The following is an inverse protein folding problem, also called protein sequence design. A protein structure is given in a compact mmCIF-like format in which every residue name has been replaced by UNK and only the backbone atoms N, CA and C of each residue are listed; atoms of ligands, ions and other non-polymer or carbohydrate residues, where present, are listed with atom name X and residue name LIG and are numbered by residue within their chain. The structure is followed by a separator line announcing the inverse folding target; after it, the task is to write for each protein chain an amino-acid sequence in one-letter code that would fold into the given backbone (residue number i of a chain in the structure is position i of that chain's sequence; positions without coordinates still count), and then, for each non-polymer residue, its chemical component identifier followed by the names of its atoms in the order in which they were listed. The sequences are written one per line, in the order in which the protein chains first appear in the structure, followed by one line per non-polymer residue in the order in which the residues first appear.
data_IF_103510501305
#
_entry.id   IF_103510501305
#
_cell.length_a   1.000
_cell.length_b   1.000
_cell.length_c   1.000
_cell.angle_alpha   90.00
_cell.angle_beta   90.00
_cell.angle_gamma   90.00
#
_symmetry.space_group_name_H-M   'P 1'
#
loop_
_entity.id
_entity.type
_entity.pdbx_description
1 polymer ?
#
# COMPACT_ATOMS: atom_id res chain seq x y z
N UNK A 1 -6.38 63.27 -10.74
CA UNK A 1 -5.15 62.61 -12.21
C UNK A 1 -4.72 61.21 -10.98
N UNK A 2 -5.04 60.38 -11.03
CA UNK A 2 -4.55 58.93 -10.46
C UNK A 2 -5.49 57.95 -10.54
N UNK A 3 -4.82 56.85 -11.50
CA UNK A 3 -4.98 56.26 -12.59
C UNK A 3 -4.86 54.99 -11.54
N UNK A 4 -6.14 54.03 -11.25
CA UNK A 4 -6.27 52.86 -10.61
C UNK A 4 -5.58 52.12 -11.61
N UNK A 5 -4.71 51.47 -11.55
CA UNK A 5 -3.60 49.98 -12.15
C UNK A 5 -3.85 49.14 -11.14
N UNK A 6 -5.11 47.94 -11.06
CA UNK A 6 -5.27 46.76 -10.39
C UNK A 6 -4.49 46.02 -11.39
N UNK A 7 -3.41 45.39 -11.59
CA UNK A 7 -2.83 44.46 -12.23
C UNK A 7 -3.88 43.19 -12.69
N UNK A 8 -4.17 43.06 -13.43
CA UNK A 8 -4.90 41.90 -13.93
C UNK A 8 -5.01 40.49 -13.81
N UNK A 9 -5.37 40.25 -12.64
CA UNK A 9 -5.42 39.01 -12.19
C UNK A 9 -6.04 38.54 -13.15
N UNK A 10 -5.68 37.64 -13.72
CA UNK A 10 -6.37 36.64 -14.97
C UNK A 10 -7.13 36.29 -14.63
N UNK A 11 -8.81 35.96 -14.76
CA UNK A 11 -9.43 35.55 -13.99
C UNK A 11 -9.37 33.76 -15.06
N UNK A 12 -9.39 34.07 -15.87
CA UNK A 12 -8.86 32.52 -16.65
C UNK A 12 -7.96 31.95 -15.77
N UNK A 13 -6.34 32.09 -15.26
CA UNK A 13 -5.55 30.95 -14.41
C UNK A 13 -6.55 30.42 -13.36
N UNK A 14 -7.48 31.45 -12.38
CA UNK A 14 -8.21 30.94 -11.12
C UNK A 14 -9.42 30.11 -11.60
N UNK A 15 -9.61 30.32 -12.84
CA UNK A 15 -10.89 28.91 -13.32
C UNK A 15 -10.18 27.84 -13.72
N UNK A 16 -8.66 28.06 -14.04
CA UNK A 16 -8.23 26.83 -14.29
C UNK A 16 -7.55 25.73 -12.84
N UNK A 17 -7.39 26.60 -12.17
CA UNK A 17 -6.90 25.51 -10.86
C UNK A 17 -8.79 25.06 -10.48
N UNK A 18 -9.28 26.04 -10.51
CA UNK A 18 -10.47 25.09 -9.73
C UNK A 18 -11.21 23.79 -11.15
N UNK A 19 -11.32 24.08 -11.89
CA UNK A 19 -11.69 23.52 -13.00
C UNK A 19 -11.45 22.02 -12.90
N UNK A 20 -9.96 21.48 -12.55
CA UNK A 20 -9.27 20.59 -12.64
C UNK A 20 -9.84 19.54 -10.84
N UNK A 21 -10.56 20.10 -10.31
CA UNK A 21 -11.19 19.74 -8.99
C UNK A 21 -12.44 19.09 -8.81
N UNK A 22 -13.01 19.08 -10.21
CA UNK A 22 -14.60 18.67 -10.37
C UNK A 22 -14.62 17.16 -10.61
N UNK A 23 -13.51 16.39 -10.63
CA UNK A 23 -13.69 14.85 -11.07
C UNK A 23 -14.27 14.23 -9.77
N UNK A 24 -14.88 13.28 -9.91
CA UNK A 24 -15.24 12.17 -8.91
C UNK A 24 -14.77 12.30 -7.68
N UNK A 25 -15.32 12.74 -6.81
CA UNK A 25 -14.93 12.88 -5.30
C UNK A 25 -14.52 11.37 -4.70
N UNK A 26 -14.78 10.28 -5.76
CA UNK A 26 -14.54 9.00 -5.16
C UNK A 26 -12.70 8.73 -5.66
N UNK A 27 -12.80 9.37 -6.64
CA UNK A 27 -11.09 9.37 -6.90
C UNK A 27 -10.14 10.24 -6.09
N UNK A 28 -10.39 11.30 -5.88
CA UNK A 28 -9.15 12.14 -4.40
C UNK A 28 -9.08 11.54 -3.64
N UNK A 29 -10.34 10.90 -3.23
CA UNK A 29 -10.75 9.78 -1.72
C UNK A 29 -9.35 8.54 -1.83
N UNK A 30 -10.15 7.67 -3.46
CA UNK A 30 -9.01 7.11 -3.46
C UNK A 30 -7.71 7.19 -3.60
N UNK A 31 -7.11 7.81 -4.08
CA UNK A 31 -5.70 8.58 -4.21
C UNK A 31 -5.42 8.66 -2.78
N UNK A 32 -5.96 9.60 -2.19
CA UNK A 32 -5.68 9.65 -0.66
C UNK A 32 -4.97 8.45 0.25
N UNK A 33 -6.22 7.80 -0.04
CA UNK A 33 -6.07 5.95 0.51
C UNK A 33 -4.68 5.22 0.21
N UNK A 34 -4.59 5.68 -1.27
CA UNK A 34 -3.58 4.66 -2.02
C UNK A 34 -1.68 5.03 -1.75
N UNK A 35 -1.87 6.89 -1.06
CA UNK A 35 -0.57 7.14 -0.70
C UNK A 35 -0.57 7.10 0.55
N UNK A 36 -1.40 6.99 1.68
CA UNK A 36 -1.15 6.06 2.70
C UNK A 36 -1.01 5.16 3.05
N UNK A 37 -1.64 3.93 1.90
CA UNK A 37 -1.47 2.23 1.67
C UNK A 37 0.12 2.66 1.56
N UNK A 38 0.77 3.47 0.01
CA UNK A 38 1.69 2.83 0.29
C UNK A 38 2.92 3.20 1.57
N UNK A 39 2.64 3.80 2.24
CA UNK A 39 3.76 4.31 3.16
C UNK A 39 3.20 3.09 4.84
N UNK A 40 2.00 2.44 4.67
CA UNK A 40 2.29 1.49 5.21
C UNK A 40 2.78 0.35 5.16
N UNK A 41 2.75 -0.14 3.88
CA UNK A 41 3.39 -0.62 3.05
C UNK A 41 4.44 -0.87 2.70
N UNK A 42 5.50 0.25 2.80
CA UNK A 42 6.78 0.74 2.64
C UNK A 42 7.28 0.41 4.23
N UNK A 43 6.12 0.82 5.57
CA UNK A 43 6.62 0.34 7.03
C UNK A 43 6.54 -0.91 6.90
N UNK A 44 5.70 -1.57 6.35
CA UNK A 44 5.99 -3.21 6.94
C UNK A 44 6.96 -3.80 5.88
N UNK A 45 7.66 -3.37 4.82
CA UNK A 45 8.69 -4.14 4.30
C UNK A 45 9.97 -3.62 5.20
N UNK A 46 10.33 -2.08 5.74
CA UNK A 46 11.55 -1.96 6.64
C UNK A 46 11.44 -2.90 7.50
N UNK A 47 9.92 -3.09 8.68
CA UNK A 47 9.49 -4.07 9.41
C UNK A 47 10.32 -5.72 9.55
N UNK A 48 9.69 -6.66 8.44
CA UNK A 48 10.00 -7.71 7.80
C UNK A 48 11.52 -7.77 7.70
N UNK A 49 12.30 -6.63 6.93
CA UNK A 49 13.00 -6.59 6.95
C UNK A 49 14.22 -7.17 7.60
N UNK A 50 14.08 -6.10 8.71
CA UNK A 50 14.46 -6.11 10.51
C UNK A 50 14.74 -7.13 11.15
N UNK A 51 13.75 -8.04 10.72
CA UNK A 51 13.57 -9.63 11.15
C UNK A 51 15.06 -10.56 10.65
N UNK A 52 14.83 -10.05 9.09
CA UNK A 52 15.97 -11.42 7.94
C UNK A 52 17.14 -11.74 8.72
N UNK A 53 17.97 -11.14 9.82
CA UNK A 53 18.97 -11.49 10.41
C UNK A 53 18.77 -12.69 11.09
N UNK A 54 17.60 -12.39 11.94
CA UNK A 54 17.00 -13.80 13.27
C UNK A 54 16.53 -14.68 12.48
N UNK A 55 15.82 -15.09 11.19
CA UNK A 55 14.86 -15.90 10.53
C UNK A 55 15.97 -16.69 9.78
N UNK A 56 15.51 -18.22 10.58
CA UNK A 56 15.79 -19.24 9.70
C UNK A 56 15.24 -19.77 9.16
N UNK A 57 15.80 -20.96 8.00
CA UNK A 57 15.28 -22.27 7.71
C UNK A 57 14.06 -21.77 6.19
N UNK A 58 13.05 -22.14 5.70
CA UNK A 58 12.63 -21.67 4.70
C UNK A 58 11.63 -20.17 5.00
N UNK A 59 11.82 -19.99 6.19
CA UNK A 59 11.21 -18.63 6.56
C UNK A 59 12.11 -17.64 6.42
N UNK A 60 13.42 -17.81 6.01
CA UNK A 60 14.20 -16.57 5.76
C UNK A 60 14.10 -15.95 4.23
N UNK A 61 13.80 -17.23 3.46
CA UNK A 61 13.80 -17.19 2.09
C UNK A 61 12.64 -16.17 1.71
N UNK A 62 11.51 -16.85 2.30
CA UNK A 62 9.90 -16.40 1.99
C UNK A 62 10.46 -14.64 2.80
N UNK A 63 10.85 -14.73 4.46
CA UNK A 63 11.01 -13.10 4.29
C UNK A 63 11.39 -11.66 3.57
N UNK A 64 12.42 -12.78 3.01
CA UNK A 64 13.50 -11.49 2.28
C UNK A 64 12.88 -11.38 0.95
N UNK A 65 12.05 -12.71 0.32
CA UNK A 65 11.06 -12.07 -0.87
C UNK A 65 9.77 -11.58 -0.64
N UNK A 66 9.53 -11.30 0.58
CA UNK A 66 8.24 -10.70 1.07
C UNK A 66 8.45 -9.01 1.14
N UNK A 67 9.44 -9.02 1.61
CA UNK A 67 10.09 -7.62 2.40
C UNK A 67 10.10 -7.32 0.56
N UNK A 68 11.31 -7.64 -0.32
CA UNK A 68 11.57 -6.99 -1.12
C UNK A 68 10.25 -6.66 -2.74
N UNK A 69 8.94 -7.74 -2.00
CA UNK A 69 8.15 -7.58 -2.59
C UNK A 69 7.51 -6.73 -2.54
N UNK A 70 6.98 -6.08 -1.06
CA UNK A 70 6.18 -5.32 -0.74
C UNK A 70 6.95 -3.97 -1.11
N UNK A 71 8.20 -3.35 -1.04
CA UNK A 71 9.47 -2.47 -1.28
C UNK A 71 9.08 -1.96 -2.68
N UNK A 72 9.00 -3.40 -3.80
CA UNK A 72 8.31 -2.98 -4.89
C UNK A 72 7.10 -2.48 -5.04
N UNK A 73 5.69 -2.98 -4.40
CA UNK A 73 5.03 -2.44 -4.48
C UNK A 73 4.74 -1.16 -3.75
N UNK A 74 5.67 -0.13 -3.11
CA UNK A 74 5.44 0.76 -2.26
C UNK A 74 6.14 1.32 -3.49
N UNK A 75 7.07 1.00 -4.05
CA UNK A 75 7.92 1.94 -5.13
C UNK A 75 7.09 2.06 -6.70
N UNK A 76 6.54 1.18 -7.04
CA UNK A 76 5.82 1.04 -7.92
C UNK A 76 4.19 1.55 -7.73
N UNK A 77 3.40 2.22 -6.49
CA UNK A 77 2.70 3.11 -6.71
C UNK A 77 2.93 4.08 -6.38
N UNK A 78 3.96 4.79 -5.92
CA UNK A 78 4.82 6.05 -6.08
C UNK A 78 5.12 6.62 -7.19
N UNK A 79 5.71 5.76 -8.02
CA UNK A 79 5.60 6.37 -9.64
C UNK A 79 4.26 6.26 -10.30
N UNK A 80 2.98 5.45 -10.05
CA UNK A 80 2.03 5.71 -10.46
C UNK A 80 1.34 7.18 -9.64
N UNK A 81 1.36 7.25 -8.64
CA UNK A 81 0.78 8.29 -7.77
C UNK A 81 1.55 9.75 -8.41
N UNK A 82 2.58 9.79 -9.00
CA UNK A 82 3.13 10.84 -9.87
C UNK A 82 2.90 11.58 -10.89
N UNK A 83 1.89 10.26 -11.75
CA UNK A 83 2.09 10.26 -12.91
C UNK A 83 0.17 11.39 -12.67
N UNK A 84 -0.57 11.05 -11.44
CA UNK A 84 -1.75 11.44 -11.77
C UNK A 84 -1.64 12.75 -10.63
N UNK A 85 -0.31 13.26 -10.63
CA UNK A 85 -0.04 14.56 -10.11
C UNK A 85 0.12 14.79 -8.10
N UNK A 86 0.01 13.10 -7.66
CA UNK A 86 -0.08 12.87 -6.21
C UNK A 86 1.67 13.15 -5.41
N UNK A 87 1.91 13.86 -4.80
CA UNK A 87 3.67 14.06 -3.99
C UNK A 87 3.59 12.56 -3.11
N UNK A 88 4.23 11.41 -3.61
CA UNK A 88 3.86 10.40 -2.77
C UNK A 88 5.25 10.45 -1.47
N UNK A 89 6.10 11.74 -1.40
CA UNK A 89 7.25 11.66 -0.72
C UNK A 89 6.97 12.17 0.67
N UNK A 90 5.64 12.90 0.19
CA UNK A 90 5.29 13.96 1.95
C UNK A 90 4.05 12.44 2.45
N UNK A 91 4.23 12.08 3.64
CA UNK A 91 3.62 11.40 4.25
C UNK A 91 2.18 12.14 4.92
N UNK A 92 0.75 11.99 4.56
CA UNK A 92 -0.32 12.34 4.86
C UNK A 92 -0.01 12.43 6.67
N UNK A 93 -0.62 14.27 7.22
CA UNK A 93 -0.65 14.44 8.42
C UNK A 93 -1.65 12.94 9.29
N UNK A 94 -2.37 12.58 8.69
CA UNK A 94 -3.66 11.97 9.40
C UNK A 94 -3.76 10.50 8.51
N UNK A 95 -2.67 9.51 8.24
CA UNK A 95 -2.63 8.86 7.61
C UNK A 95 -3.51 7.25 8.43
N UNK A 96 -3.90 7.29 9.59
CA UNK A 96 -5.02 6.51 10.33
C UNK A 96 -6.21 6.64 9.78
N UNK A 97 -6.72 8.73 9.58
CA UNK A 97 -8.10 8.99 9.06
C UNK A 97 -8.18 8.17 7.41
N UNK A 98 -7.21 8.18 6.84
CA UNK A 98 -6.85 8.08 5.41
C UNK A 98 -7.52 6.53 4.96
N UNK A 99 -6.82 5.55 5.98
CA UNK A 99 -7.06 4.25 5.73
C UNK A 99 -7.77 3.40 5.84
N UNK A 100 -8.76 4.02 7.15
CA UNK A 100 -9.91 3.76 7.63
C UNK A 100 -9.85 2.27 8.75
N UNK A 101 -10.36 2.32 10.15
CA UNK A 101 -10.51 1.64 10.84
C UNK A 101 -9.49 0.32 10.70
N UNK A 102 -10.67 -0.85 8.81
CA UNK A 102 -9.97 -1.64 9.10
C UNK A 102 -8.64 -2.17 8.71
N UNK A 103 -8.03 -1.45 7.69
CA UNK A 103 -6.99 -1.23 7.79
C UNK A 103 -5.65 -1.01 8.72
N UNK A 104 -6.22 0.13 9.45
CA UNK A 104 -5.64 0.07 10.80
C UNK A 104 -5.52 -0.60 11.80
N UNK A 105 -6.30 -1.89 11.82
CA UNK A 105 -5.88 -3.04 12.62
C UNK A 105 -5.42 -3.76 11.74
N UNK A 106 -5.72 -3.67 10.70
CA UNK A 106 -4.40 -5.01 9.91
C UNK A 106 -2.65 -4.39 10.36
N UNK A 107 -3.08 -2.97 10.05
CA UNK A 107 -1.05 -2.73 10.50
C UNK A 107 -0.95 -2.73 11.81
N UNK A 108 -1.95 -2.59 13.02
CA UNK A 108 -1.54 -2.58 13.83
C UNK A 108 -1.35 -4.53 14.92
N UNK A 109 -1.77 -5.21 14.08
CA UNK A 109 -1.99 -6.39 14.45
C UNK A 109 -0.79 -6.75 13.17
N UNK A 110 0.20 -6.64 12.23
CA UNK A 110 0.98 -7.11 11.96
C UNK A 110 2.11 -6.12 12.83
N UNK A 111 2.06 -5.05 13.17
CA UNK A 111 3.24 -4.42 13.91
C UNK A 111 3.31 -5.25 15.61
N UNK A 112 2.16 -5.16 15.73
CA UNK A 112 2.43 -6.64 17.15
C UNK A 112 2.93 -7.67 16.50
N UNK A 113 2.55 -8.72 15.84
CA UNK A 113 3.31 -9.82 15.21
C UNK A 113 4.59 -9.50 15.25
N UNK A 114 5.03 -8.61 14.56
CA UNK A 114 6.49 -8.35 14.30
C UNK A 114 6.89 -7.67 15.55
N UNK A 115 6.75 -7.00 16.14
CA UNK A 115 7.52 -6.73 17.57
C UNK A 115 7.93 -8.34 18.42
N UNK A 116 6.82 -9.09 18.98
CA UNK A 116 6.58 -10.27 19.18
C UNK A 116 8.03 -11.32 18.99
N UNK A 117 8.11 -11.26 17.19
CA UNK A 117 9.06 -11.35 16.87
C UNK A 117 10.72 -11.24 17.00
N UNK A 118 10.41 -9.96 17.12
CA UNK A 118 11.27 -8.69 17.28
C UNK A 118 12.00 -9.37 18.99
N UNK A 119 11.49 -9.75 19.67
CA UNK A 119 11.88 -10.32 20.96
C UNK A 119 12.94 -11.69 20.96
N UNK A 120 12.23 -12.61 19.89
CA UNK A 120 13.34 -13.74 19.66
C UNK A 120 14.73 -13.40 19.02
N UNK A 121 15.57 -14.51 19.77
CA UNK A 121 16.81 -14.41 19.65
C UNK A 121 17.02 -15.10 17.93
N UNK A 122 15.91 -16.46 18.02
CA UNK A 122 15.71 -16.57 16.48
C UNK A 122 14.25 -17.37 16.10
N UNK A 123 14.22 -16.87 15.09
CA UNK A 123 12.68 -17.14 14.55
C UNK A 123 12.88 -18.06 13.41
N UNK A 124 11.75 -18.73 13.34
CA UNK A 124 11.28 -19.90 12.61
C UNK A 124 9.81 -20.35 12.16
N UNK A 125 9.47 -21.04 11.57
CA UNK A 125 8.38 -21.37 11.14
C UNK A 125 7.48 -21.38 11.22
N UNK A 126 7.51 -22.67 12.90
CA UNK A 126 6.78 -22.62 13.89
C UNK A 126 6.51 -21.75 14.55
N UNK A 127 7.20 -20.63 14.56
CA UNK A 127 6.75 -19.44 15.92
C UNK A 127 5.88 -18.60 14.75
N UNK A 128 5.34 -18.75 13.71
CA UNK A 128 4.65 -17.73 12.62
C UNK A 128 3.34 -18.67 12.35
N UNK A 129 3.35 -20.31 11.89
CA UNK A 129 2.46 -20.92 11.19
C UNK A 129 1.04 -20.45 11.88
N UNK A 130 1.07 -20.68 12.92
CA UNK A 130 -0.16 -20.30 13.48
C UNK A 130 -1.44 -19.17 13.17
N UNK A 131 -0.33 -18.33 12.49
CA UNK A 131 -0.58 -16.78 12.40
C UNK A 131 -0.64 -16.33 10.68
N UNK A 132 -0.11 -17.22 10.10
CA UNK A 132 0.07 -17.44 8.79
C UNK A 132 -1.54 -17.21 8.16
N UNK A 133 -2.14 -17.68 8.47
CA UNK A 133 -3.59 -17.75 7.92
C UNK A 133 -4.47 -16.47 8.31
N UNK A 134 -4.21 -15.84 9.12
CA UNK A 134 -5.03 -14.89 9.81
C UNK A 134 -4.06 -13.64 8.59
N UNK A 135 -3.13 -13.79 8.76
CA UNK A 135 -2.13 -12.79 7.70
C UNK A 135 -2.85 -13.43 6.64
N UNK A 136 -2.56 -13.73 5.71
CA UNK A 136 -3.10 -14.58 4.65
C UNK A 136 -4.68 -13.57 4.37
N UNK A 137 -5.69 -13.91 5.50
CA UNK A 137 -7.01 -13.33 5.04
C UNK A 137 -6.56 -11.59 4.88
N UNK A 138 -6.17 -11.28 5.60
CA UNK A 138 -5.86 -9.62 5.96
C UNK A 138 -5.20 -9.38 3.89
N UNK A 139 -4.60 -10.01 3.78
CA UNK A 139 -4.03 -9.54 2.47
C UNK A 139 -5.51 -9.71 1.29
N UNK A 140 -5.58 -10.82 1.45
CA UNK A 140 -7.02 -10.83 0.48
C UNK A 140 -8.07 -10.28 0.71
N UNK A 141 -8.31 -9.90 2.20
CA UNK A 141 -9.14 -8.36 2.28
C UNK A 141 -8.84 -7.11 1.46
N UNK A 142 -7.55 -7.08 1.68
CA UNK A 142 -6.54 -5.61 1.09
C UNK A 142 -6.75 -5.97 -0.46
N UNK A 143 -6.30 -6.97 -0.97
CA UNK A 143 -6.85 -7.25 -2.24
C UNK A 143 -8.15 -7.19 -2.91
N UNK A 144 -9.02 -7.63 -2.33
CA UNK A 144 -10.37 -6.85 -2.63
C UNK A 144 -10.54 -5.45 -2.62
N UNK A 145 -10.28 -4.59 -1.37
CA UNK A 145 -10.28 -2.89 -1.87
C UNK A 145 -9.10 -2.66 -2.70
N UNK A 146 -8.24 -3.27 -3.29
CA UNK A 146 -7.70 -2.49 -4.05
C UNK A 146 -8.14 -2.70 -5.39
N UNK A 147 -8.36 -4.04 -6.00
CA UNK A 147 -9.86 -4.24 -6.92
C UNK A 147 -10.45 -3.45 -6.86
N UNK A 148 -11.27 -2.91 -5.94
CA UNK A 148 -12.81 -1.69 -5.82
C UNK A 148 -12.29 -0.71 -6.57
N UNK A 149 -10.66 -0.32 -5.78
CA UNK A 149 -10.39 1.38 -6.20
C UNK A 149 -9.89 1.18 -7.71
N UNK A 150 -9.40 0.17 -8.30
CA UNK A 150 -8.79 -0.13 -9.45
C UNK A 150 -9.71 -0.21 -10.61
N UNK A 151 -11.12 -0.10 -10.56
CA UNK A 151 -12.62 -0.43 -10.91
C UNK A 151 -12.84 1.12 -11.09
N UNK A 152 -12.57 2.08 -10.24
CA UNK A 152 -12.65 3.06 -10.41
C UNK A 152 -11.59 4.31 -11.11
N UNK A 153 -10.25 4.00 -11.06
CA UNK A 153 -9.68 4.67 -11.90
C UNK A 153 -9.25 3.93 -13.48
N UNK A 154 -10.00 2.58 -13.70
CA UNK A 154 -10.22 2.24 -15.26
C UNK A 154 -11.73 2.78 -15.42
N UNK A 155 -12.39 3.29 -15.24
CA UNK A 155 -13.87 3.70 -15.91
C UNK A 155 -13.27 5.38 -16.06
N UNK A 156 -12.29 5.93 -15.44
CA UNK A 156 -11.48 7.09 -15.66
C UNK A 156 -11.57 7.82 -16.97
N UNK A 157 -11.65 8.83 -17.61
CA UNK A 157 -11.72 9.06 -19.31
C UNK A 157 -9.81 9.41 -19.03
N UNK A 158 -9.46 9.83 -18.00
CA UNK A 158 -7.78 10.52 -18.06
C UNK A 158 -6.86 9.30 -18.22
N UNK A 159 -6.04 9.06 -19.06
CA UNK A 159 -4.76 8.27 -19.42
C UNK A 159 -4.27 8.13 -18.24
N UNK A 160 -3.58 8.83 -17.06
CA UNK A 160 -2.95 8.42 -16.28
C UNK A 160 -4.30 7.80 -14.93
N UNK A 161 -5.32 7.93 -14.74
CA UNK A 161 -5.61 6.89 -14.13
C UNK A 161 -5.69 5.17 -14.47
N UNK A 162 -5.41 5.48 -15.83
CA UNK A 162 -5.39 4.12 -16.44
C UNK A 162 -4.01 3.74 -15.97
N UNK A 163 -2.66 4.26 -15.87
CA UNK A 163 -1.96 4.34 -15.74
C UNK A 163 -1.48 3.46 -14.27
N UNK A 164 -2.42 4.26 -13.54
CA UNK A 164 -3.18 3.65 -11.90
C UNK A 164 -3.35 2.27 -11.80
N UNK A 165 -4.55 2.27 -12.45
CA UNK A 165 -5.23 1.07 -12.53
C UNK A 165 -4.23 0.18 -13.09
N UNK A 166 -3.13 -0.15 -13.85
CA UNK A 166 -2.27 -0.72 -14.29
C UNK A 166 -1.35 -1.08 -13.03
N UNK A 167 -0.85 -0.28 -12.76
CA UNK A 167 0.06 -0.35 -11.19
C UNK A 167 -0.81 -0.96 -9.93
N UNK A 168 -2.30 -0.68 -9.70
CA UNK A 168 -2.75 -1.58 -9.01
C UNK A 168 -3.21 -2.88 -9.34
N UNK A 169 -2.77 -3.02 -10.64
CA UNK A 169 -3.04 -4.49 -11.00
C UNK A 169 -1.66 -5.45 -10.76
N UNK A 170 -0.98 -4.94 -10.69
CA UNK A 170 0.98 -5.39 -10.29
C UNK A 170 0.53 -5.22 -8.89
N UNK A 171 0.45 -4.63 -7.64
CA UNK A 171 0.26 -4.77 -6.88
C UNK A 171 -0.74 -5.98 -6.20
N UNK A 172 -1.84 -5.71 -6.72
CA UNK A 172 -2.58 -6.99 -6.64
C UNK A 172 -1.78 -8.56 -6.59
N UNK A 173 -1.67 -9.17 -8.28
CA UNK A 173 -0.60 -9.53 -8.11
C UNK A 173 0.69 -9.99 -6.99
N UNK A 174 1.16 -8.93 -6.93
CA UNK A 174 2.42 -9.57 -5.88
C UNK A 174 2.00 -9.49 -4.70
N UNK A 175 0.65 -9.10 -3.80
CA UNK A 175 -0.19 -9.33 -3.01
C UNK A 175 -0.47 -10.91 -2.94
N UNK A 176 -0.83 -10.87 -4.04
CA UNK A 176 -1.36 -12.61 -4.09
C UNK A 176 -0.35 -13.34 -4.39
N UNK A 177 0.84 -13.28 -4.72
CA UNK A 177 2.32 -14.04 -4.56
C UNK A 177 2.53 -14.63 -2.87
N UNK A 178 2.29 -12.95 -2.23
CA UNK A 178 2.92 -12.99 -0.88
C UNK A 178 1.24 -14.21 0.20
N UNK A 179 -0.05 -14.14 -0.58
CA UNK A 179 -1.11 -15.43 0.42
C UNK A 179 -0.59 -16.40 -0.12
N UNK A 180 -0.06 -16.20 -1.32
CA UNK A 180 -0.07 -17.69 -2.30
C UNK A 180 0.87 -18.64 -1.01
N UNK A 181 2.06 -17.94 -1.24
CA UNK A 181 3.28 -18.77 0.00
C UNK A 181 3.08 -19.01 0.85
N UNK A 182 2.46 -17.53 2.24
CA UNK A 182 1.83 -18.25 3.29
C UNK A 182 0.71 -20.01 2.97
N UNK A 183 0.10 -20.13 2.14
CA UNK A 183 -0.57 -21.09 1.93
C UNK A 183 0.72 -22.31 2.17
N UNK A 184 1.87 -22.25 1.17
CA UNK A 184 2.84 -23.13 0.69
C UNK A 184 3.30 -23.42 2.19
N UNK A 185 3.73 -22.48 2.64
CA UNK A 185 4.53 -22.79 3.99
C UNK A 185 3.63 -23.40 5.19
N UNK A 186 1.85 -23.00 5.29
CA UNK A 186 1.17 -23.69 5.79
C UNK A 186 1.54 -25.36 5.84
N UNK A 187 1.09 -25.41 4.72
CA UNK A 187 1.09 -26.58 4.00
C UNK A 187 2.25 -27.63 4.56
N UNK A 188 3.78 -27.13 3.83
CA UNK A 188 4.92 -27.70 4.35
C UNK A 188 5.00 -27.96 5.85
N UNK A 189 4.64 -27.16 6.67
CA UNK A 189 4.75 -27.35 8.18
C UNK A 189 3.66 -27.98 8.70
N UNK A 190 2.52 -28.33 8.03
CA UNK A 190 1.29 -29.55 7.88
C UNK A 190 1.32 -31.28 7.97
N UNK A 191 2.26 -30.77 6.66
CA UNK A 191 3.15 -32.52 5.82
C UNK A 191 4.38 -33.41 7.25
N UNK A 192 4.63 -31.98 7.67
CA UNK A 192 6.07 -32.68 8.27
C UNK A 192 5.80 -32.72 9.80
N UNK A 193 4.29 -33.18 10.37
CA UNK A 193 3.69 -33.61 11.70
C UNK A 193 3.74 -34.38 11.65
#
# INVERSE_FOLDING_TARGET
MFSRAISSINFQDCLMEEKAVAEYPGAQLALRWLKAFRFIILDMADSLSSLIPRVKGLLKIHTILASNRLRNIANNLSEALKLVGVNPSEKPDELEHCIGEVALEALRDFKAIVNELAEKETITLRDIVSRLGEITQRIELAISGLKALKVIFESASKEEYKALSLALEAVIDDMSIIAKRHNQLIALCNANK
#
